data_IF_859083149589
#
_entry.id   IF_859083149589
#
_cell.length_a   1.000
_cell.length_b   1.000
_cell.length_c   1.000
_cell.angle_alpha   90.00
_cell.angle_beta   90.00
_cell.angle_gamma   90.00
#
_symmetry.space_group_name_H-M   'P 1'
#
loop_
_entity.id
_entity.type
_entity.pdbx_description
1 polymer ?
#
# COMPACT_ATOMS: atom_id res chain seq x y z
N UNK A 1 -42.86 -12.08 8.52
CA UNK A 1 -41.35 -11.36 9.30
C UNK A 1 -40.95 -10.30 8.72
N UNK A 2 -40.51 -8.99 9.25
CA UNK A 2 -39.80 -8.07 8.75
C UNK A 2 -38.84 -8.25 7.88
N UNK A 3 -38.62 -7.63 6.61
CA UNK A 3 -37.39 -7.66 5.92
C UNK A 3 -36.08 -7.89 6.57
N UNK A 4 -36.15 -6.53 7.66
CA UNK A 4 -34.89 -6.84 8.27
C UNK A 4 -34.30 -8.14 9.06
N UNK A 5 -35.29 -8.86 9.95
CA UNK A 5 -35.24 -9.90 10.33
C UNK A 5 -34.79 -10.83 9.54
N UNK A 6 -35.42 -10.78 8.35
CA UNK A 6 -34.65 -12.35 7.30
C UNK A 6 -33.10 -11.63 7.07
N UNK A 7 -32.92 -10.34 6.72
CA UNK A 7 -31.63 -10.06 6.39
C UNK A 7 -30.48 -10.61 7.32
N UNK A 8 -31.11 -10.28 8.65
CA UNK A 8 -30.27 -10.39 9.62
C UNK A 8 -29.69 -12.18 9.57
N UNK A 9 -30.88 -13.07 9.18
CA UNK A 9 -30.63 -14.48 8.84
C UNK A 9 -30.03 -14.61 8.37
N UNK A 10 -29.84 -14.28 7.17
CA UNK A 10 -28.57 -14.35 5.74
C UNK A 10 -27.34 -14.18 6.29
N UNK A 11 -27.40 -13.04 7.20
CA UNK A 11 -25.77 -12.48 7.39
C UNK A 11 -25.58 -13.39 8.68
N UNK A 12 -26.08 -13.60 9.43
CA UNK A 12 -25.56 -14.89 10.56
C UNK A 12 -25.39 -16.07 10.23
N UNK A 13 -26.54 -16.16 9.44
CA UNK A 13 -25.73 -18.16 8.72
C UNK A 13 -24.43 -18.33 8.56
N UNK A 14 -23.96 -19.19 9.12
CA UNK A 14 -22.56 -20.02 8.99
C UNK A 14 -22.24 -20.14 6.97
N UNK A 15 -23.21 -20.56 6.92
CA UNK A 15 -23.08 -21.22 5.68
C UNK A 15 -22.74 -20.03 4.82
N UNK A 16 -23.18 -19.01 4.95
CA UNK A 16 -22.84 -17.83 3.30
C UNK A 16 -21.46 -16.94 4.36
N UNK A 17 -21.11 -17.12 5.55
CA UNK A 17 -19.87 -16.41 5.64
C UNK A 17 -18.47 -16.83 5.15
N UNK A 18 -18.35 -17.40 4.55
CA UNK A 18 -17.24 -17.19 3.47
C UNK A 18 -17.66 -16.50 2.41
N UNK A 19 -18.45 -16.56 1.47
CA UNK A 19 -19.20 -15.19 0.48
C UNK A 19 -19.10 -13.91 1.44
N UNK A 20 -19.98 -13.58 2.54
CA UNK A 20 -20.13 -12.20 2.73
C UNK A 20 -18.40 -12.30 3.13
N UNK A 21 -17.20 -12.66 3.46
CA UNK A 21 -16.25 -12.39 3.67
C UNK A 21 -16.19 -11.43 2.33
N UNK A 22 -15.72 -12.50 1.37
CA UNK A 22 -15.61 -11.99 -0.15
C UNK A 22 -16.01 -10.36 -0.39
N UNK A 23 -17.47 -10.23 0.26
CA UNK A 23 -18.39 -9.38 -0.49
C UNK A 23 -17.80 -7.80 0.80
N UNK A 24 -17.52 -8.26 1.97
CA UNK A 24 -16.99 -7.17 2.97
C UNK A 24 -15.39 -6.92 2.89
N UNK A 25 -14.84 -7.81 2.50
CA UNK A 25 -13.62 -7.70 1.95
C UNK A 25 -13.34 -6.74 0.79
N UNK A 26 -14.30 -6.95 -0.37
CA UNK A 26 -13.92 -5.85 -1.47
C UNK A 26 -14.42 -4.26 -0.53
N UNK A 27 -15.15 -4.49 -0.50
CA UNK A 27 -15.67 -2.96 0.17
C UNK A 27 -14.33 -2.23 0.86
N UNK A 28 -14.27 -3.47 2.20
CA UNK A 28 -12.88 -2.77 3.00
C UNK A 28 -11.82 -2.48 2.09
N UNK A 29 -11.21 -3.40 1.27
CA UNK A 29 -10.61 -2.39 -0.25
C UNK A 29 -10.38 -1.33 -0.28
N UNK A 30 -11.95 -1.19 -1.17
CA UNK A 30 -12.10 0.09 -1.29
C UNK A 30 -12.00 1.37 -0.84
N UNK A 31 -13.08 0.76 0.40
CA UNK A 31 -12.67 1.87 1.68
C UNK A 31 -11.40 2.34 2.32
N UNK A 32 -10.42 1.43 2.21
CA UNK A 32 -9.31 1.65 2.66
C UNK A 32 -8.66 2.40 1.39
N UNK A 33 -8.96 2.07 0.31
CA UNK A 33 -8.33 2.59 -0.45
C UNK A 33 -8.07 4.14 -1.04
N UNK A 34 -9.58 4.27 -0.71
CA UNK A 34 -9.94 6.05 -0.90
C UNK A 34 -9.67 6.76 0.13
N UNK A 35 -9.66 6.07 1.66
CA UNK A 35 -8.99 6.89 2.84
C UNK A 35 -7.06 7.06 2.57
N UNK A 36 -6.68 6.31 1.86
CA UNK A 36 -5.31 6.79 1.72
C UNK A 36 -4.88 7.39 0.50
N UNK A 37 -5.33 6.97 -0.83
CA UNK A 37 -5.25 7.51 -1.65
C UNK A 37 -4.98 8.75 -2.01
N UNK A 38 -6.41 9.20 -1.42
CA UNK A 38 -7.44 10.55 -1.45
C UNK A 38 -6.40 11.31 -1.01
N UNK A 39 -6.00 11.34 0.22
CA UNK A 39 -5.26 12.66 1.15
C UNK A 39 -3.98 13.36 0.63
N UNK A 40 -3.44 11.63 0.02
CA UNK A 40 -2.19 11.68 -0.35
C UNK A 40 -2.08 12.35 -2.22
N UNK A 41 -2.95 11.94 -3.02
CA UNK A 41 -2.99 12.74 -4.21
C UNK A 41 -3.77 14.34 -3.79
N UNK A 42 -4.10 14.13 -3.20
CA UNK A 42 -4.92 15.89 -2.70
C UNK A 42 -3.69 16.98 -2.09
N UNK A 43 -2.44 16.09 -1.31
CA UNK A 43 -1.46 17.32 -0.55
C UNK A 43 -0.27 16.85 -2.17
N UNK A 44 -0.52 15.69 -2.59
CA UNK A 44 0.68 16.21 -3.92
C UNK A 44 0.07 16.90 -5.14
N UNK A 45 -0.94 17.13 -5.42
CA UNK A 45 -1.29 17.84 -6.26
C UNK A 45 -1.24 19.34 -5.58
N UNK A 46 -1.26 19.54 -4.93
CA UNK A 46 -1.44 20.74 -3.42
C UNK A 46 -0.12 21.54 -3.98
N UNK A 47 1.02 20.83 -3.86
CA UNK A 47 1.96 20.76 -3.36
C UNK A 47 3.32 20.95 -4.94
N UNK A 48 3.12 19.98 -5.82
CA UNK A 48 3.77 19.78 -6.80
C UNK A 48 2.81 19.51 -7.96
N UNK A 49 1.63 19.70 -8.10
CA UNK A 49 0.53 19.88 -8.96
C UNK A 49 0.74 20.96 -9.88
N UNK A 50 0.95 20.81 -10.81
CA UNK A 50 1.15 21.60 -12.57
C UNK A 50 -0.41 21.89 -13.11
N UNK A 51 -0.53 22.89 -13.94
CA UNK A 51 -2.06 23.08 -14.55
C UNK A 51 -3.41 23.39 -13.63
N UNK A 52 -4.60 23.75 -14.44
CA UNK A 52 -5.39 23.97 -14.30
C UNK A 52 -6.05 23.06 -12.88
N UNK A 53 -6.93 23.71 -12.21
CA UNK A 53 -7.84 23.24 -10.96
C UNK A 53 -8.47 21.93 -11.40
N UNK A 54 -9.16 21.98 -12.72
CA UNK A 54 -9.96 20.78 -13.54
C UNK A 54 -9.11 19.95 -13.83
N UNK A 55 -8.03 20.19 -13.82
CA UNK A 55 -7.00 18.74 -14.17
C UNK A 55 -6.51 18.22 -13.00
N UNK A 56 -6.33 18.95 -12.34
CA UNK A 56 -5.65 18.23 -10.65
C UNK A 56 -6.85 17.33 -10.35
N UNK A 57 -8.13 17.94 -9.83
CA UNK A 57 -9.21 17.13 -9.64
C UNK A 57 -9.79 16.22 -10.50
N UNK A 58 -9.39 15.97 -11.82
CA UNK A 58 -10.07 14.77 -12.37
C UNK A 58 -8.80 13.40 -12.03
N UNK A 59 -7.05 14.21 -11.80
CA UNK A 59 -6.05 13.74 -12.09
C UNK A 59 -6.51 12.66 -10.57
N UNK A 60 -6.74 13.15 -10.07
CA UNK A 60 -7.03 12.75 -8.00
C UNK A 60 -8.05 11.76 -7.68
N UNK A 61 -9.39 11.83 -8.15
CA UNK A 61 -10.49 11.50 -8.76
C UNK A 61 -9.81 9.78 -9.27
N UNK A 62 -9.07 10.26 -10.71
CA UNK A 62 -8.81 9.11 -11.59
C UNK A 62 -8.03 7.89 -10.77
N UNK A 63 -6.66 8.67 -9.88
CA UNK A 63 -6.00 7.78 -8.89
C UNK A 63 -6.38 6.87 -7.46
N UNK A 64 -7.17 8.03 -7.30
CA UNK A 64 -8.08 7.42 -6.15
C UNK A 64 -8.67 5.84 -6.51
N UNK A 65 -9.97 6.79 -7.47
CA UNK A 65 -10.89 5.84 -8.58
C UNK A 65 -9.55 4.08 -8.29
N UNK A 66 -9.26 4.16 -9.43
CA UNK A 66 -8.23 3.42 -9.60
C UNK A 66 -7.61 2.47 -8.32
N UNK A 67 -6.56 3.03 -7.36
CA UNK A 67 -6.62 2.46 -6.11
C UNK A 67 -7.29 1.78 -5.54
N UNK A 68 -8.56 2.45 -5.59
CA UNK A 68 -9.59 2.03 -4.40
C UNK A 68 -10.52 1.21 -5.02
N UNK A 69 -10.72 0.86 -6.54
CA UNK A 69 -11.08 -0.49 -6.89
C UNK A 69 -9.85 -1.04 -7.35
N UNK A 70 -8.63 -1.25 -7.98
CA UNK A 70 -7.77 -2.42 -7.59
C UNK A 70 -7.71 -3.42 -6.72
N UNK A 71 -7.33 -2.36 -5.22
CA UNK A 71 -7.47 -3.10 -3.75
C UNK A 71 -9.02 -4.17 -3.93
N UNK A 72 -9.91 -3.66 -4.01
CA UNK A 72 -11.54 -4.06 -4.01
C UNK A 72 -11.32 -5.78 -4.95
N UNK A 73 -10.94 -5.13 -5.84
CA UNK A 73 -10.70 -6.62 -6.78
C UNK A 73 -9.77 -7.40 -6.69
N UNK A 74 -8.72 -7.02 -6.17
CA UNK A 74 -7.53 -7.75 -5.04
C UNK A 74 -8.00 -8.74 -4.38
N UNK A 75 -8.65 -8.05 -2.80
CA UNK A 75 -9.32 -8.65 -1.99
C UNK A 75 -10.36 -9.54 -2.92
N UNK A 76 -10.98 -9.18 -3.48
CA UNK A 76 -12.58 -10.21 -3.86
C UNK A 76 -11.61 -11.47 -4.77
N UNK A 77 -10.82 -10.99 -5.66
CA UNK A 77 -10.28 -12.27 -6.15
C UNK A 77 -9.70 -13.33 -5.44
N UNK A 78 -8.36 -12.48 -4.44
CA UNK A 78 -7.87 -13.61 -3.89
C UNK A 78 -8.89 -14.11 -2.95
N UNK A 79 -9.59 -13.98 -1.80
CA UNK A 79 -10.62 -14.93 -1.29
C UNK A 79 -11.43 -15.34 -2.21
N UNK A 80 -11.78 -15.20 -3.24
CA UNK A 80 -12.64 -16.10 -4.35
C UNK A 80 -11.70 -17.11 -4.33
N UNK A 81 -10.20 -16.88 -4.71
CA UNK A 81 -9.40 -17.79 -4.91
C UNK A 81 -8.94 -19.00 -3.93
N UNK A 82 -9.04 -18.76 -2.52
CA UNK A 82 -8.89 -19.25 -1.73
C UNK A 82 -10.27 -20.15 -0.74
N UNK A 83 -11.11 -20.00 -1.35
CA UNK A 83 -12.61 -20.26 -0.99
C UNK A 83 -13.00 -21.40 -2.09
N UNK A 84 -12.43 -21.48 -3.72
CA UNK A 84 -12.44 -22.26 -4.38
C UNK A 84 -11.09 -23.33 -4.12
N UNK A 85 -9.83 -23.06 -3.55
CA UNK A 85 -9.05 -24.03 -2.95
C UNK A 85 -9.26 -25.16 -1.86
N UNK A 86 -10.08 -24.01 -0.91
CA UNK A 86 -10.49 -24.89 0.23
C UNK A 86 -11.82 -25.80 0.04
N UNK A 87 -12.45 -25.50 -0.79
CA UNK A 87 -13.44 -26.42 -1.41
C UNK A 87 -13.01 -27.68 -2.67
N UNK A 88 -11.70 -27.10 -2.97
CA UNK A 88 -11.64 -28.41 -4.00
C UNK A 88 -10.50 -29.24 -2.72
N UNK A 89 -9.78 -29.03 -1.75
CA UNK A 89 -9.35 -29.89 -0.84
C UNK A 89 -9.90 -29.82 0.21
N UNK A 90 -10.77 -30.41 0.31
CA UNK A 90 -12.12 -31.35 1.29
C UNK A 90 -12.59 -30.35 2.43
N UNK A 91 -12.47 -29.09 1.88
CA UNK A 91 -12.76 -27.77 2.81
C UNK A 91 -12.05 -27.31 4.23
N UNK A 92 -10.58 -28.08 3.73
CA UNK A 92 -9.38 -27.34 4.20
C UNK A 92 -8.43 -26.24 3.62
N UNK A 93 -8.05 -25.45 4.19
CA UNK A 93 -6.92 -24.72 3.73
C UNK A 93 -5.69 -25.06 3.71
N UNK A 94 -4.57 -25.03 2.73
CA UNK A 94 -3.36 -25.17 2.96
C UNK A 94 -2.17 -24.18 2.85
N UNK A 95 -1.17 -23.88 3.50
CA UNK A 95 -0.36 -22.83 3.58
C UNK A 95 -0.09 -22.25 2.36
N UNK A 96 0.09 -23.01 1.50
CA UNK A 96 0.58 -22.42 -0.16
C UNK A 96 -0.46 -22.15 -0.84
N UNK A 97 -2.06 -21.71 0.02
CA UNK A 97 -3.00 -21.89 -0.65
C UNK A 97 -2.98 -20.49 -1.21
N UNK A 98 -2.94 -19.76 0.13
CA UNK A 98 -2.28 -17.94 0.30
C UNK A 98 -1.29 -17.52 -0.67
N UNK A 99 -0.48 -18.09 -1.09
CA UNK A 99 0.82 -17.79 -1.72
C UNK A 99 0.25 -17.84 -3.35
N UNK A 100 -0.35 -18.83 -3.56
CA UNK A 100 -1.00 -19.44 -5.21
C UNK A 100 -2.16 -18.10 -5.38
N UNK A 101 -2.94 -18.24 -4.44
CA UNK A 101 -4.50 -17.07 -4.38
C UNK A 101 -3.29 -15.46 -4.27
N UNK A 102 -2.39 -14.94 -4.39
CA UNK A 102 -1.62 -13.71 -4.09
C UNK A 102 -0.79 -13.85 -5.17
N UNK A 103 -0.01 -14.76 -5.49
CA UNK A 103 0.65 -14.45 -7.10
C UNK A 103 -0.14 -14.31 -8.26
N UNK A 104 -1.77 -15.15 -8.12
CA UNK A 104 -2.82 -14.70 -9.70
C UNK A 104 -3.23 -13.51 -9.14
N UNK A 105 -3.50 -13.13 -8.42
CA UNK A 105 -4.14 -11.63 -7.80
C UNK A 105 -3.31 -10.56 -8.37
N UNK A 106 -2.29 -11.07 -7.92
CA UNK A 106 -1.35 -9.73 -7.97
C UNK A 106 -0.98 -9.54 -9.21
N UNK A 107 -0.54 -11.08 -10.09
CA UNK A 107 -0.62 -10.86 -11.62
C UNK A 107 -1.77 -10.14 -12.38
N UNK A 108 -2.62 -10.17 -12.00
CA UNK A 108 -4.25 -9.78 -12.60
C UNK A 108 -4.81 -8.62 -12.33
N UNK A 109 -4.11 -8.13 -11.31
CA UNK A 109 -4.72 -6.98 -10.98
C UNK A 109 -3.56 -5.24 -10.72
N UNK A 110 -2.67 -6.15 -10.35
CA UNK A 110 -1.34 -4.81 -10.28
C UNK A 110 -0.26 -5.18 -11.52
N UNK A 111 -0.76 -6.30 -12.52
CA UNK A 111 0.41 -6.40 -13.18
C UNK A 111 0.32 -5.40 -15.06
N UNK A 112 -0.12 -4.94 -14.76
CA UNK A 112 -0.46 -3.58 -15.46
C UNK A 112 0.55 -2.02 -15.26
N UNK A 113 1.22 -1.80 -15.94
CA UNK A 113 2.11 -0.39 -15.11
C UNK A 113 1.17 0.30 -15.55
N UNK A 114 1.53 1.21 -14.29
CA UNK A 114 1.12 2.77 -14.22
C UNK A 114 1.33 3.04 -12.54
N UNK A 115 1.13 4.59 -12.46
CA UNK A 115 1.53 4.78 -11.16
C UNK A 115 1.18 4.94 -10.56
N UNK A 116 0.15 3.98 -10.15
CA UNK A 116 -0.61 3.80 -8.84
C UNK A 116 -0.03 2.46 -8.91
N UNK A 117 -0.17 1.39 -9.57
CA UNK A 117 0.26 0.47 -9.64
C UNK A 117 2.05 0.18 -8.79
N UNK A 118 2.67 0.90 -9.55
CA UNK A 118 4.06 0.86 -9.58
C UNK A 118 4.83 1.45 -8.06
N UNK A 119 3.43 1.99 -7.32
CA UNK A 119 3.35 2.52 -6.37
C UNK A 119 3.65 1.62 -4.97
N UNK A 120 2.15 1.07 -5.16
CA UNK A 120 1.47 -0.23 -4.61
C UNK A 120 2.75 -1.52 -4.25
N UNK A 121 2.96 -2.01 -5.88
CA UNK A 121 4.19 -2.32 -5.85
C UNK A 121 5.34 -2.85 -5.21
N UNK A 122 6.06 -1.09 -5.38
CA UNK A 122 7.21 -1.03 -4.89
C UNK A 122 6.81 -0.68 -2.86
N UNK A 123 5.58 -0.36 -2.57
CA UNK A 123 5.11 -0.22 -1.48
C UNK A 123 5.52 -1.63 -0.68
N UNK A 124 4.84 -2.66 -1.32
CA UNK A 124 4.70 -4.75 -1.43
C UNK A 124 6.37 -5.01 -0.98
N UNK A 125 7.02 -5.12 -1.90
CA UNK A 125 8.22 -5.23 -2.08
C UNK A 125 9.22 -4.42 -1.28
N UNK A 126 9.01 -3.27 -0.87
CA UNK A 126 9.86 -2.74 0.73
C UNK A 126 9.15 -3.50 1.60
N UNK A 127 8.31 -3.76 1.94
CA UNK A 127 7.70 -4.41 3.40
C UNK A 127 7.93 -6.00 3.06
N UNK A 128 8.17 -6.78 2.52
CA UNK A 128 8.31 -7.69 2.11
C UNK A 128 10.30 -7.91 2.31
N UNK A 129 10.59 -7.37 1.61
CA UNK A 129 12.23 -7.21 2.00
C UNK A 129 12.79 -7.45 3.21
N UNK A 130 11.88 -6.18 4.05
CA UNK A 130 11.93 -5.58 5.34
C UNK A 130 11.44 -6.56 6.34
N UNK A 131 10.74 -7.61 5.68
CA UNK A 131 10.28 -8.72 6.68
C UNK A 131 11.05 -10.04 6.89
N UNK A 132 12.51 -9.36 6.40
CA UNK A 132 13.66 -10.22 6.47
C UNK A 132 14.85 -9.92 7.64
N UNK A 133 14.41 -8.51 8.15
CA UNK A 133 15.45 -8.23 9.24
C UNK A 133 14.99 -8.42 10.71
N UNK A 134 15.83 -8.71 11.01
CA UNK A 134 15.62 -10.02 12.63
C UNK A 134 14.77 -9.20 13.53
N UNK A 135 13.85 -9.47 14.04
CA UNK A 135 12.81 -8.54 15.16
C UNK A 135 13.65 -8.89 16.59
N UNK A 136 13.01 -7.82 16.79
CA UNK A 136 13.92 -7.44 18.67
C UNK A 136 13.06 -8.36 19.76
N UNK A 137 14.17 -9.27 20.42
CA UNK A 137 13.60 -9.54 21.42
C UNK A 137 12.46 -9.34 23.01
N UNK A 138 11.81 -9.43 23.38
CA UNK A 138 11.07 -9.38 24.43
C UNK A 138 11.91 -8.68 25.74
N UNK A 139 11.34 -7.82 26.13
CA UNK A 139 9.65 -7.27 26.54
C UNK A 139 9.65 -5.96 25.70
N UNK A 140 9.42 -5.77 24.50
CA UNK A 140 8.92 -5.08 24.16
C UNK A 140 7.30 -4.51 24.67
N UNK A 141 6.87 -3.92 25.30
CA UNK A 141 6.05 -3.18 26.10
C UNK A 141 5.14 -2.26 25.24
N UNK A 142 4.56 -3.23 24.52
CA UNK A 142 3.43 -2.43 23.80
C UNK A 142 1.85 -2.00 24.71
N UNK A 143 2.17 -0.49 24.35
CA UNK A 143 1.13 -0.05 24.99
C UNK A 143 -0.76 -1.02 24.36
N UNK A 144 -1.66 -0.81 25.17
CA UNK A 144 -2.69 -1.79 25.03
C UNK A 144 -3.80 -1.33 23.18
N UNK A 145 -2.72 -0.71 23.02
CA UNK A 145 -4.20 0.56 22.23
C UNK A 145 -3.82 0.45 20.28
N UNK A 146 -3.28 -0.56 19.94
CA UNK A 146 -3.43 -0.48 18.20
C UNK A 146 -4.72 -1.48 18.44
N UNK A 147 -5.68 -0.94 17.91
CA UNK A 147 -7.06 -1.22 17.35
C UNK A 147 -7.09 -2.03 15.68
N UNK A 148 -5.99 -2.67 14.95
CA UNK A 148 -5.72 -3.63 14.28
C UNK A 148 -5.33 -4.93 14.70
N UNK A 149 -5.17 -5.02 16.12
CA UNK A 149 -5.15 -6.67 16.00
C UNK A 149 -5.92 -7.52 16.59
N UNK A 150 -6.52 -8.28 15.40
CA UNK A 150 -7.46 -9.67 15.58
C UNK A 150 -6.68 -10.84 16.16
N UNK A 151 -7.23 -11.56 16.63
CA UNK A 151 -7.25 -12.60 17.52
C UNK A 151 -5.46 -13.23 16.58
N UNK A 152 -4.65 -13.38 16.81
CA UNK A 152 -3.28 -14.15 16.15
C UNK A 152 -1.95 -12.68 15.80
N UNK A 153 -0.87 -13.14 16.25
CA UNK A 153 0.37 -13.01 15.66
C UNK A 153 0.80 -11.50 16.09
N UNK A 154 1.24 -11.05 16.60
CA UNK A 154 1.62 -9.52 17.00
C UNK A 154 2.89 -9.33 16.16
N UNK A 155 2.70 -8.37 15.13
CA UNK A 155 3.90 -8.33 14.56
C UNK A 155 5.13 -7.63 15.27
N UNK A 156 6.51 -8.01 15.37
CA UNK A 156 7.41 -7.61 16.32
C UNK A 156 8.68 -6.31 15.99
N UNK A 157 8.90 -5.15 16.29
CA UNK A 157 9.29 -4.11 15.18
C UNK A 157 11.13 -4.84 15.30
N UNK A 158 11.25 -4.38 14.20
CA UNK A 158 12.56 -4.87 13.50
C UNK A 158 13.70 -4.48 14.84
N UNK A 159 14.96 -5.56 15.16
CA UNK A 159 16.04 -4.83 16.15
C UNK A 159 16.62 -3.89 15.22
N UNK A 160 17.04 -2.86 15.92
CA UNK A 160 17.18 -1.47 15.91
C UNK A 160 18.54 -1.54 15.34
N UNK A 161 19.60 -2.32 15.79
CA UNK A 161 21.16 -2.55 14.72
C UNK A 161 20.73 -3.44 13.39
N UNK A 162 20.08 -3.86 12.99
CA UNK A 162 20.23 -4.62 11.82
C UNK A 162 19.02 -3.61 11.23
N UNK A 163 18.38 -2.75 11.31
CA UNK A 163 17.45 -1.44 10.81
C UNK A 163 17.91 -0.51 10.35
N UNK A 164 19.26 -0.35 11.82
CA UNK A 164 20.27 0.78 11.46
C UNK A 164 21.33 0.34 10.14
N UNK A 165 21.90 -0.79 9.85
CA UNK A 165 22.71 -1.13 8.80
C UNK A 165 21.70 -1.30 7.75
N UNK A 166 20.61 -1.44 7.64
CA UNK A 166 20.03 -1.65 6.53
C UNK A 166 19.21 -0.51 6.10
N UNK A 167 19.00 0.37 6.89
CA UNK A 167 18.88 2.37 6.78
C UNK A 167 20.16 2.81 6.06
N UNK A 168 20.57 2.61 6.33
CA UNK A 168 22.53 3.21 6.12
C UNK A 168 22.83 2.97 4.44
N UNK A 169 22.52 1.12 4.46
CA UNK A 169 23.04 0.75 3.24
C UNK A 169 21.63 1.19 2.17
N UNK A 170 20.41 1.19 2.67
CA UNK A 170 19.14 1.90 1.65
C UNK A 170 19.58 3.08 1.06
N UNK A 171 20.56 3.83 2.25
CA UNK A 171 20.34 5.10 1.97
C UNK A 171 21.53 5.71 1.32
N UNK A 172 22.57 4.73 1.18
CA UNK A 172 23.92 4.77 0.53
C UNK A 172 23.24 4.85 -1.23
N UNK A 173 22.63 3.42 -1.38
CA UNK A 173 22.43 2.87 -2.36
C UNK A 173 21.54 3.97 -3.47
N UNK A 174 21.03 4.19 -2.56
CA UNK A 174 19.86 5.77 -3.13
C UNK A 174 20.21 6.76 -3.61
N UNK A 175 21.46 7.24 -2.67
CA UNK A 175 22.50 8.84 -3.01
C UNK A 175 23.34 8.58 -3.83
N UNK A 176 24.13 6.90 -4.26
CA UNK A 176 24.90 6.83 -4.96
C UNK A 176 24.07 6.66 -6.76
N UNK A 177 22.98 6.01 -6.49
CA UNK A 177 21.74 5.95 -7.75
C UNK A 177 21.25 7.23 -8.20
N UNK A 178 20.96 8.12 -7.45
CA UNK A 178 20.27 9.51 -7.73
C UNK A 178 21.84 10.06 -8.38
N UNK A 179 23.05 10.06 -8.41
CA UNK A 179 24.07 10.85 -8.83
C UNK A 179 24.36 10.05 -10.05
N UNK A 180 24.22 8.71 -10.20
CA UNK A 180 25.18 8.43 -10.98
C UNK A 180 24.31 7.38 -12.19
N UNK A 181 22.86 6.91 -11.88
CA UNK A 181 21.85 6.20 -13.01
C UNK A 181 20.71 6.74 -12.19
N UNK A 182 20.45 8.13 -12.32
CA UNK A 182 18.96 8.86 -11.63
C UNK A 182 17.66 8.51 -12.53
N UNK A 183 17.58 8.22 -13.64
CA UNK A 183 16.65 7.64 -15.13
C UNK A 183 16.45 6.01 -14.40
N UNK A 184 17.21 5.21 -13.34
CA UNK A 184 16.48 4.20 -12.79
C UNK A 184 15.56 4.46 -11.52
N UNK A 185 16.21 5.62 -10.95
CA UNK A 185 14.62 6.00 -10.10
C UNK A 185 13.48 6.29 -10.45
N UNK A 186 12.50 5.71 -9.42
CA UNK A 186 11.06 5.98 -9.51
C UNK A 186 10.79 7.66 -9.32
N UNK A 187 9.73 8.14 -10.61
CA UNK A 187 10.03 9.80 -11.15
C UNK A 187 9.24 10.18 -9.85
N UNK A 188 8.69 9.58 -8.67
CA UNK A 188 8.03 10.80 -7.63
C UNK A 188 9.52 11.08 -7.00
N UNK A 189 10.21 9.69 -6.58
CA UNK A 189 11.42 9.83 -5.62
C UNK A 189 12.06 10.61 -6.18
N UNK A 190 12.46 10.87 -7.69
CA UNK A 190 13.48 11.20 -8.53
C UNK A 190 13.41 12.71 -7.98
N UNK A 191 12.14 13.50 -8.30
CA UNK A 191 11.52 14.57 -8.38
C UNK A 191 11.72 15.30 -7.46
N UNK A 192 11.05 14.84 -5.92
CA UNK A 192 11.90 14.73 -4.45
C UNK A 192 13.16 15.14 -4.21
N UNK A 193 13.92 14.21 -4.95
CA UNK A 193 15.45 14.53 -4.12
C UNK A 193 16.25 15.42 -5.48
N UNK A 194 15.52 15.86 -6.61
CA UNK A 194 15.64 16.83 -7.30
C UNK A 194 16.00 18.24 -6.32
N UNK A 195 14.68 18.46 -6.29
CA UNK A 195 13.89 19.51 -5.26
C UNK A 195 14.95 19.70 -3.87
N UNK A 196 15.03 18.66 -3.24
CA UNK A 196 15.95 18.70 -2.14
C UNK A 196 17.67 18.97 -2.53
N UNK A 197 18.09 18.34 -3.55
CA UNK A 197 19.67 18.30 -3.54
C UNK A 197 20.22 19.06 -4.65
N UNK A 198 19.64 18.95 -5.60
CA UNK A 198 19.87 19.72 -6.93
C UNK A 198 19.17 21.60 -7.20
N UNK A 199 18.40 21.38 -6.64
CA UNK A 199 17.81 22.85 -6.95
C UNK A 199 17.95 23.40 -5.62
N UNK A 200 18.55 23.10 -4.94
CA UNK A 200 19.41 23.78 -3.53
C UNK A 200 20.47 24.34 -3.92
N UNK A 201 20.74 23.95 -4.64
CA UNK A 201 22.60 24.48 -5.40
C UNK A 201 22.58 25.34 -6.02
N UNK A 202 21.01 26.23 -6.26
CA UNK A 202 21.08 27.63 -7.48
C UNK A 202 19.90 28.12 -6.64
N UNK A 203 20.59 29.56 -6.49
CA UNK A 203 20.09 30.57 -5.80
C UNK A 203 20.88 31.94 -6.45
N UNK A 204 19.47 33.50 -6.66
CA UNK A 204 20.34 34.48 -6.91
C UNK A 204 20.16 35.41 -6.32
N UNK A 205 19.31 35.53 -5.03
CA UNK A 205 18.46 36.30 -4.05
C UNK A 205 18.22 35.53 -2.58
N UNK A 206 17.80 36.75 -2.17
CA UNK A 206 17.09 36.32 -0.71
C UNK A 206 16.05 35.24 -0.73
N UNK A 207 15.46 35.80 -1.84
CA UNK A 207 14.24 34.97 -2.07
C UNK A 207 13.92 33.91 -2.63
N UNK A 208 14.79 33.43 -3.45
CA UNK A 208 15.39 32.24 -3.88
C UNK A 208 16.13 31.53 -2.97
N UNK A 209 16.62 31.68 -2.19
CA UNK A 209 17.55 31.46 -0.95
C UNK A 209 16.19 30.82 -0.67
N UNK A 210 15.53 31.66 0.39
CA UNK A 210 14.48 31.16 1.88
C UNK A 210 13.23 30.96 1.51
N UNK A 211 12.42 31.36 -0.05
CA UNK A 211 10.74 31.24 0.26
C UNK A 211 11.09 29.82 -1.18
N UNK A 212 11.41 30.32 -2.23
CA UNK A 212 10.73 30.28 -3.53
C UNK A 212 12.13 29.32 -4.61
N UNK A 213 12.13 28.54 -4.59
CA UNK A 213 13.22 27.69 -5.89
C UNK A 213 12.41 28.73 -7.00
N UNK A 214 13.74 28.90 -8.01
CA UNK A 214 13.50 29.20 -8.98
C UNK A 214 13.07 28.49 -10.43
#
# INVERSE_FOLDING_TARGET
MSSLAILNEIISNPAYHDYLAVLKGARNGFVYGVKVRFPHALVMSILFGRGDWKSRIRLIYRATKQHAFNLAKFVSLYKTILLVQKKLNGGKERDIDTFIAGLIGGYFIFGDRNAVNEQIVLYVVSRVVASFIPRAGSPYSTSPQSTLSGPGTKPLPPDSRYFTAFAAVSWGAVMWLFRHRGETIQPGMFNSMKYLYRDSDTWSDLRTLLWHNT
#
